data_IF_518470688038
#
_entry.id   IF_518470688038
#
_cell.length_a   1.000
_cell.length_b   1.000
_cell.length_c   1.000
_cell.angle_alpha   90.00
_cell.angle_beta   90.00
_cell.angle_gamma   90.00
#
_symmetry.space_group_name_H-M   'P 1'
#
loop_
_entity.id
_entity.type
_entity.pdbx_description
1 polymer ?
#
# COMPACT_ATOMS: atom_id res chain seq x y z
N UNK A 1 -6.30 -29.55 48.00
CA UNK A 1 -5.20 -29.99 47.60
C UNK A 1 -5.16 -28.97 45.98
N UNK A 2 -4.37 -28.32 46.08
CA UNK A 2 -4.41 -27.01 44.59
C UNK A 2 -3.90 -27.51 43.33
N UNK A 3 -4.43 -27.20 42.56
CA UNK A 3 -3.83 -27.89 41.43
C UNK A 3 -3.19 -27.03 39.79
N UNK A 4 -1.92 -26.63 40.47
CA UNK A 4 -1.12 -25.57 39.58
C UNK A 4 -0.73 -26.12 38.36
N UNK A 5 -1.21 -25.28 37.49
CA UNK A 5 -1.30 -25.48 36.08
C UNK A 5 0.38 -25.70 35.80
N UNK A 6 0.56 -26.52 34.25
CA UNK A 6 1.91 -26.08 34.24
C UNK A 6 1.96 -25.05 33.20
N UNK A 7 2.74 -24.15 33.45
CA UNK A 7 3.07 -22.96 32.37
C UNK A 7 3.63 -23.61 30.99
N UNK A 8 3.48 -23.54 29.97
CA UNK A 8 3.69 -23.73 28.83
C UNK A 8 4.44 -22.94 27.66
N UNK A 9 5.47 -22.99 28.26
CA UNK A 9 7.02 -21.98 27.77
C UNK A 9 7.03 -22.59 25.82
N UNK A 10 6.49 -21.78 25.22
CA UNK A 10 6.69 -22.22 23.82
C UNK A 10 7.25 -21.68 23.49
N UNK A 11 8.98 -21.70 23.26
CA UNK A 11 10.46 -21.19 22.52
C UNK A 11 10.40 -21.10 21.58
N UNK A 12 10.28 -20.42 21.13
CA UNK A 12 10.65 -19.80 19.50
C UNK A 12 12.00 -19.98 18.70
N UNK A 13 11.36 -20.74 17.92
CA UNK A 13 12.72 -21.58 17.46
C UNK A 13 13.13 -20.42 16.50
N UNK A 14 14.52 -19.78 16.30
CA UNK A 14 14.96 -18.84 15.16
C UNK A 14 16.05 -19.51 14.58
N UNK A 15 15.80 -20.31 13.45
CA UNK A 15 16.89 -21.22 13.19
C UNK A 15 17.78 -19.49 12.20
N UNK A 16 18.85 -19.28 13.40
CA UNK A 16 19.83 -18.23 12.82
C UNK A 16 20.89 -19.30 11.89
N UNK A 17 21.44 -19.11 10.90
CA UNK A 17 22.32 -19.59 9.77
C UNK A 17 23.87 -19.34 11.03
N UNK A 18 24.43 -20.59 11.12
CA UNK A 18 25.83 -21.00 11.54
C UNK A 18 26.26 -19.98 10.44
N UNK A 19 26.71 -19.75 10.93
CA UNK A 19 28.52 -18.35 10.29
C UNK A 19 29.74 -19.47 10.90
N UNK A 20 30.54 -20.23 9.47
CA UNK A 20 31.63 -20.85 10.46
C UNK A 20 32.66 -20.81 9.94
N UNK A 21 33.65 -19.68 11.18
CA UNK A 21 34.81 -19.25 10.91
C UNK A 21 35.75 -18.98 9.71
N UNK A 22 35.88 -18.09 9.23
CA UNK A 22 37.25 -17.53 8.47
C UNK A 22 37.30 -16.20 8.09
N UNK A 23 38.25 -15.93 8.86
CA UNK A 23 39.32 -14.53 8.92
C UNK A 23 38.63 -12.98 8.02
N UNK A 24 38.41 -12.38 8.38
CA UNK A 24 38.88 -10.95 8.28
C UNK A 24 38.01 -9.91 9.29
N UNK A 25 38.57 -9.04 10.15
CA UNK A 25 37.68 -7.47 10.35
C UNK A 25 37.46 -6.74 9.15
N UNK A 26 36.20 -6.66 8.76
CA UNK A 26 35.81 -6.06 7.76
C UNK A 26 34.32 -5.81 8.47
N UNK A 27 34.35 -4.60 9.50
CA UNK A 27 33.27 -3.79 9.82
C UNK A 27 32.83 -3.40 8.22
N UNK A 28 31.22 -3.94 8.60
CA UNK A 28 30.55 -3.99 7.10
C UNK A 28 30.37 -2.36 6.86
N UNK A 29 31.05 -2.01 6.08
CA UNK A 29 30.55 -0.49 5.43
C UNK A 29 29.57 -0.77 4.50
N UNK A 30 28.45 -0.34 5.04
CA UNK A 30 27.11 -0.17 3.79
C UNK A 30 27.61 1.35 3.76
N UNK A 31 28.31 1.56 2.35
CA UNK A 31 28.65 2.22 1.60
C UNK A 31 27.54 2.64 0.45
N UNK A 32 26.60 3.33 1.02
CA UNK A 32 25.41 3.43 -0.50
C UNK A 32 25.65 3.07 -1.76
N UNK A 33 27.34 3.45 -1.94
CA UNK A 33 27.91 3.55 -3.37
C UNK A 33 28.14 1.99 -4.11
N UNK A 34 28.06 0.95 -2.96
CA UNK A 34 27.95 -0.35 -3.29
C UNK A 34 26.73 -1.34 -4.00
N UNK A 35 25.42 -0.73 -3.68
CA UNK A 35 24.36 -0.71 -4.41
C UNK A 35 24.39 -0.82 -6.07
N UNK A 36 24.96 -1.27 -6.98
CA UNK A 36 24.39 -0.96 -8.56
C UNK A 36 23.11 -1.64 -8.59
N UNK A 37 21.77 -0.53 -9.03
CA UNK A 37 20.58 -0.37 -9.38
C UNK A 37 20.76 -1.37 -10.58
N UNK A 38 20.06 -2.64 -10.75
CA UNK A 38 19.56 -2.84 -11.99
C UNK A 38 18.53 -1.88 -12.71
N UNK A 39 18.96 -1.23 -13.86
CA UNK A 39 18.23 -0.19 -14.45
C UNK A 39 17.72 -0.90 -15.20
N UNK A 40 16.09 -0.63 -14.81
CA UNK A 40 15.17 -0.98 -15.68
C UNK A 40 14.95 -0.88 -16.81
N UNK A 41 14.65 -0.87 -18.59
CA UNK A 41 14.91 -0.07 -19.73
C UNK A 41 13.30 0.71 -19.38
N UNK A 42 12.39 0.55 -19.02
CA UNK A 42 11.56 1.38 -18.23
C UNK A 42 11.89 2.68 -17.23
N UNK A 43 12.86 2.50 -16.85
CA UNK A 43 13.16 3.65 -16.26
C UNK A 43 14.25 4.38 -16.88
N UNK A 44 14.73 3.96 -17.80
CA UNK A 44 15.23 4.78 -19.07
C UNK A 44 14.12 6.07 -19.81
N UNK A 45 13.16 5.81 -19.87
CA UNK A 45 11.93 6.21 -21.09
C UNK A 45 11.18 7.15 -20.48
N UNK A 46 11.17 7.01 -18.83
CA UNK A 46 10.63 7.60 -18.08
C UNK A 46 11.46 9.07 -17.54
N UNK A 47 12.60 8.98 -17.72
CA UNK A 47 13.82 9.92 -17.46
C UNK A 47 13.51 10.76 -18.93
N UNK A 48 13.62 9.74 -19.98
CA UNK A 48 13.84 10.64 -21.59
C UNK A 48 12.30 11.09 -22.09
N UNK A 49 11.17 10.98 -21.07
CA UNK A 49 9.99 11.72 -21.37
C UNK A 49 9.96 12.73 -20.72
N UNK A 50 10.00 12.65 -19.62
CA UNK A 50 10.33 14.67 -18.57
C UNK A 50 11.41 15.44 -19.47
N UNK A 51 12.68 14.55 -20.07
CA UNK A 51 13.86 15.87 -20.59
C UNK A 51 13.41 15.80 -22.28
N UNK A 52 12.73 15.08 -23.06
CA UNK A 52 12.60 15.33 -24.50
C UNK A 52 11.32 15.41 -24.92
N UNK A 53 10.64 16.33 -24.56
CA UNK A 53 9.62 16.79 -24.79
C UNK A 53 9.19 18.56 -24.72
N UNK A 54 10.35 18.84 -25.43
CA UNK A 54 10.52 20.52 -25.84
C UNK A 54 10.75 19.88 -27.58
N UNK A 55 9.98 20.03 -28.21
CA UNK A 55 9.74 20.61 -29.51
C UNK A 55 8.26 20.03 -29.96
N UNK A 56 7.71 20.35 -30.08
CA UNK A 56 6.76 20.82 -31.09
C UNK A 56 6.01 22.30 -31.18
N UNK A 57 6.86 22.94 -32.23
CA UNK A 57 6.73 24.27 -32.51
C UNK A 57 5.36 24.73 -32.79
N UNK A 58 4.91 25.35 -31.62
CA UNK A 58 3.47 25.78 -31.82
C UNK A 58 4.30 27.71 -31.48
N UNK A 59 4.03 28.72 -32.41
CA UNK A 59 4.10 30.08 -32.44
C UNK A 59 3.73 30.66 -31.15
N UNK A 60 3.98 31.86 -30.85
CA UNK A 60 3.98 32.96 -30.28
C UNK A 60 2.26 33.34 -29.69
N UNK A 61 2.09 33.40 -28.28
CA UNK A 61 0.74 33.90 -27.84
C UNK A 61 0.00 33.22 -26.90
N UNK A 62 -0.05 33.25 -25.94
CA UNK A 62 -0.95 32.96 -24.59
C UNK A 62 -0.48 32.04 -23.36
N UNK A 63 -0.02 32.16 -22.47
CA UNK A 63 0.32 31.92 -21.37
C UNK A 63 -0.84 31.74 -20.65
N UNK A 64 -1.24 29.90 -20.66
CA UNK A 64 -2.78 29.63 -20.20
C UNK A 64 -2.32 27.91 -19.98
N UNK A 65 -2.55 28.24 -18.26
CA UNK A 65 -1.95 27.02 -17.46
C UNK A 65 -2.41 25.40 -18.14
N UNK A 66 -1.60 24.61 -18.63
CA UNK A 66 -1.82 23.45 -18.61
C UNK A 66 -1.20 22.80 -16.80
N UNK A 67 -2.52 23.10 -15.79
CA UNK A 67 -2.90 21.99 -14.80
C UNK A 67 -3.07 20.96 -15.64
N UNK A 68 -2.19 19.70 -15.47
CA UNK A 68 -3.05 18.26 -15.60
C UNK A 68 -3.74 18.32 -14.30
N UNK A 69 -5.13 18.36 -14.33
CA UNK A 69 -6.33 17.81 -13.34
C UNK A 69 -6.13 16.54 -12.91
N UNK A 70 -5.17 16.47 -11.95
CA UNK A 70 -5.62 15.39 -11.21
C UNK A 70 -6.80 15.37 -10.95
N UNK A 71 -7.25 14.46 -10.98
CA UNK A 71 -9.01 13.51 -10.13
C UNK A 71 -8.33 13.56 -8.84
N UNK A 72 -9.15 14.53 -8.13
CA UNK A 72 -9.30 14.54 -6.70
C UNK A 72 -9.14 13.06 -6.20
N UNK A 73 -8.62 12.72 -5.75
CA UNK A 73 -8.52 11.39 -4.97
C UNK A 73 -10.04 10.74 -3.87
N UNK A 74 -10.52 10.08 -4.79
CA UNK A 74 -11.97 10.15 -3.56
C UNK A 74 -11.36 9.92 -2.51
N UNK A 75 -12.36 10.95 -1.38
CA UNK A 75 -12.13 10.56 0.24
C UNK A 75 -12.85 10.04 0.25
N UNK A 76 -12.07 8.72 1.08
CA UNK A 76 -12.82 7.46 2.08
C UNK A 76 -12.81 8.15 3.04
N UNK A 77 -13.79 7.80 3.86
CA UNK A 77 -14.21 7.34 5.29
C UNK A 77 -14.09 6.37 6.17
N UNK A 78 -14.03 6.31 7.69
CA UNK A 78 -13.95 5.48 8.27
C UNK A 78 -15.52 5.01 8.70
N UNK A 79 -16.06 4.44 8.25
CA UNK A 79 -17.65 3.50 8.33
C UNK A 79 -17.96 2.44 9.07
N UNK A 80 -18.76 2.13 10.08
CA UNK A 80 -18.95 1.23 10.97
C UNK A 80 -20.06 0.42 10.26
N UNK A 81 -19.77 -1.01 10.33
CA UNK A 81 -20.50 -1.93 9.66
C UNK A 81 -21.69 -2.23 10.95
N UNK A 82 -22.83 -2.12 10.63
CA UNK A 82 -24.19 -2.16 11.36
C UNK A 82 -24.61 -4.00 12.00
N UNK A 83 -23.92 -4.87 10.95
CA UNK A 83 -23.93 -6.10 11.01
C UNK A 83 -22.62 -6.85 12.21
N UNK A 84 -21.61 -6.70 11.76
CA UNK A 84 -20.60 -6.92 12.76
C UNK A 84 -20.22 -6.08 13.62
N UNK A 85 -20.31 -4.62 13.68
CA UNK A 85 -19.66 -4.06 14.54
C UNK A 85 -17.90 -3.01 13.92
N UNK A 86 -17.88 -4.00 13.08
CA UNK A 86 -16.22 -3.38 12.43
C UNK A 86 -16.21 -2.24 11.84
N UNK A 87 -15.56 -1.36 11.52
CA UNK A 87 -14.48 -0.15 11.04
C UNK A 87 -14.28 -0.30 9.55
N UNK A 88 -14.78 -0.46 8.50
CA UNK A 88 -14.16 -0.29 7.20
C UNK A 88 -13.94 1.06 6.66
N UNK A 89 -12.96 1.34 5.89
CA UNK A 89 -12.78 2.32 4.45
C UNK A 89 -13.49 2.42 3.77
N UNK A 90 -14.24 3.53 3.54
CA UNK A 90 -15.41 3.07 2.26
C UNK A 90 -15.35 4.72 2.09
N UNK A 91 -15.84 4.49 0.23
CA UNK A 91 -15.97 5.39 -0.28
C UNK A 91 -17.64 5.85 -0.13
N UNK A 92 -17.68 7.49 -0.41
CA UNK A 92 -19.04 7.69 -0.51
C UNK A 92 -20.28 7.00 -1.40
N UNK A 93 -19.30 6.19 -2.57
CA UNK A 93 -20.42 6.13 -3.92
C UNK A 93 -20.34 4.31 -3.03
N UNK A 94 -19.56 3.60 -2.27
CA UNK A 94 -20.11 1.96 -1.82
C UNK A 94 -20.72 2.33 -0.94
N UNK A 95 -20.72 3.85 -0.28
CA UNK A 95 -21.88 3.71 1.21
C UNK A 95 -23.44 3.87 0.13
N UNK A 96 -23.23 5.16 -0.70
CA UNK A 96 -24.53 4.54 -1.20
C UNK A 96 -25.15 3.59 -1.77
N UNK A 97 -24.24 3.20 -2.85
CA UNK A 97 -24.36 1.35 -3.24
C UNK A 97 -25.42 0.37 -2.05
N UNK A 98 -24.38 0.36 -0.97
CA UNK A 98 -24.73 -0.55 -0.03
C UNK A 98 -26.03 0.15 1.22
N UNK A 99 -26.32 1.23 1.45
CA UNK A 99 -27.63 1.68 1.83
C UNK A 99 -28.78 1.47 1.31
N UNK A 100 -28.78 1.18 -0.38
CA UNK A 100 -29.51 1.16 -1.24
C UNK A 100 -29.81 -0.39 -1.40
N UNK A 101 -29.09 -1.40 -1.04
CA UNK A 101 -29.46 -2.43 -1.21
C UNK A 101 -29.57 -3.15 0.29
N UNK A 102 -29.00 -2.82 1.54
CA UNK A 102 -29.33 -3.38 2.59
C UNK A 102 -30.62 -2.42 3.37
N UNK A 103 -31.74 -1.83 3.09
CA UNK A 103 -32.55 -0.80 3.68
C UNK A 103 -32.08 -0.02 5.10
N UNK A 104 -30.91 1.36 3.84
CA UNK A 104 -30.75 2.05 4.48
C UNK A 104 -29.02 1.79 5.72
N UNK A 105 -29.31 1.03 5.73
CA UNK A 105 -27.81 -0.22 6.32
C UNK A 105 -27.07 0.28 6.33
N UNK A 106 -25.54 0.08 6.91
CA UNK A 106 -24.16 0.51 6.08
C UNK A 106 -23.72 -0.97 6.66
N UNK A 107 -23.56 -1.91 5.89
CA UNK A 107 -22.74 -3.16 5.79
C UNK A 107 -21.36 -2.96 5.14
N UNK A 108 -20.19 -3.93 5.89
CA UNK A 108 -19.28 -4.05 5.10
C UNK A 108 -19.14 -5.06 4.18
N UNK A 109 -17.81 -5.06 3.47
CA UNK A 109 -18.02 -6.01 2.15
C UNK A 109 -18.18 -7.67 2.46
N UNK A 110 -17.75 -7.98 2.92
CA UNK A 110 -17.47 -9.44 3.70
C UNK A 110 -19.35 -9.41 4.58
N UNK A 111 -19.76 -9.07 5.26
CA UNK A 111 -21.48 -9.14 5.36
C UNK A 111 -21.82 -8.78 4.25
N UNK A 112 -21.76 -7.91 3.32
CA UNK A 112 -22.73 -7.94 1.99
C UNK A 112 -22.81 -9.24 0.85
N UNK A 113 -21.70 -10.06 0.91
CA UNK A 113 -21.52 -11.27 0.40
C UNK A 113 -22.24 -12.37 1.24
N UNK A 114 -22.28 -12.33 2.25
CA UNK A 114 -22.57 -12.86 3.13
C UNK A 114 -24.16 -13.34 3.43
N UNK A 115 -24.58 -11.89 3.12
CA UNK A 115 -26.38 -12.25 2.85
C UNK A 115 -27.08 -11.97 1.20
N UNK A 116 -26.32 -12.21 0.45
CA UNK A 116 -26.30 -12.06 -1.21
C UNK A 116 -26.73 -13.68 -1.82
N UNK A 117 -26.94 -14.60 -1.36
CA UNK A 117 -27.36 -15.83 -1.39
C UNK A 117 -28.28 -16.21 -2.52
#
# INVERSE_FOLDING_TARGET
MAMAAPFIAMASNMQGVVSVDGNAEKRRRTSSDALQRTVSDVSYELHHHVGAKGTTMVDDAAAAEQKQQLDAIAEVEDARCECCGMSEECTPEYIRGVRARFAGRLVCGLCAEAVES
#
